data_IF_659952936946
#
_entry.id   IF_659952936946
#
_cell.length_a   1.000
_cell.length_b   1.000
_cell.length_c   1.000
_cell.angle_alpha   90.00
_cell.angle_beta   90.00
_cell.angle_gamma   90.00
#
_symmetry.space_group_name_H-M   'P 1'
#
loop_
_entity.id
_entity.type
_entity.pdbx_description
1 polymer ?
#
# COMPACT_ATOMS: atom_id res chain seq x y z
N UNK A 1 -15.02 3.59 30.74
CA UNK A 1 -15.31 4.11 29.33
C UNK A 1 -16.40 3.75 29.06
N UNK A 2 -17.61 4.18 28.22
CA UNK A 2 -18.98 3.69 27.94
C UNK A 2 -18.30 2.23 26.61
N UNK A 3 -19.12 1.19 27.10
CA UNK A 3 -18.98 0.11 26.59
C UNK A 3 -18.77 -0.25 25.26
N UNK A 4 -19.05 0.56 24.41
CA UNK A 4 -19.17 0.70 23.01
C UNK A 4 -18.76 1.42 21.92
N UNK A 5 -17.35 1.93 22.43
CA UNK A 5 -16.38 3.04 21.86
C UNK A 5 -15.90 1.69 20.91
N UNK A 6 -15.72 2.12 19.25
CA UNK A 6 -15.72 1.35 18.60
C UNK A 6 -13.87 1.24 18.07
N UNK A 7 -13.40 2.42 19.03
CA UNK A 7 -11.85 2.32 18.14
C UNK A 7 -10.65 2.29 19.89
N UNK A 8 -10.14 1.34 18.62
CA UNK A 8 -8.76 1.11 19.51
C UNK A 8 -7.79 2.70 19.70
N UNK A 9 -7.69 3.65 21.02
CA UNK A 9 -6.69 4.73 20.83
C UNK A 9 -4.98 3.94 21.63
N UNK A 10 -5.04 2.71 22.41
CA UNK A 10 -4.26 2.30 22.67
C UNK A 10 -3.00 1.52 22.44
N UNK A 11 -3.81 0.65 21.50
CA UNK A 11 -3.06 -0.48 20.92
C UNK A 11 -2.00 -1.11 21.67
N UNK A 12 -0.98 -1.37 21.41
CA UNK A 12 0.74 -1.50 22.32
C UNK A 12 0.51 -0.83 23.69
N UNK A 13 0.10 -0.06 23.84
CA UNK A 13 0.81 1.31 24.96
C UNK A 13 1.70 1.57 24.68
N UNK A 14 2.94 1.35 25.91
CA UNK A 14 4.13 1.60 25.61
C UNK A 14 5.01 0.26 25.77
N UNK A 15 4.26 -1.23 25.65
CA UNK A 15 4.91 -2.24 25.29
C UNK A 15 4.48 -2.96 24.22
N UNK A 16 5.30 -2.36 22.96
CA UNK A 16 5.16 -3.41 21.66
C UNK A 16 5.71 -4.18 21.68
N UNK A 17 5.22 -5.15 21.17
CA UNK A 17 5.84 -6.74 21.33
C UNK A 17 7.60 -6.59 20.19
N UNK A 18 8.23 -7.47 21.12
CA UNK A 18 9.38 -7.00 19.83
C UNK A 18 9.42 -8.31 18.71
N UNK A 19 9.17 -7.74 17.33
CA UNK A 19 8.85 -8.42 16.20
C UNK A 19 10.08 -9.29 15.52
N UNK A 20 11.41 -9.44 16.53
CA UNK A 20 12.04 -10.70 16.01
C UNK A 20 12.07 -10.99 14.79
N UNK A 21 12.56 -9.66 13.69
CA UNK A 21 12.86 -9.65 12.51
C UNK A 21 13.94 -10.90 12.20
N UNK A 22 13.46 -11.27 10.51
CA UNK A 22 14.42 -12.23 10.29
C UNK A 22 16.07 -11.64 9.88
N UNK A 23 16.67 -12.36 10.53
CA UNK A 23 18.74 -11.70 10.02
C UNK A 23 18.69 -10.78 11.70
N UNK A 24 18.05 -10.93 12.76
CA UNK A 24 18.12 -9.55 13.70
C UNK A 24 18.25 -8.37 13.32
N UNK A 25 17.12 -8.18 12.03
CA UNK A 25 16.86 -6.60 11.82
C UNK A 25 16.42 -5.81 12.47
N UNK A 26 16.62 -4.50 12.96
CA UNK A 26 16.49 -3.47 13.38
C UNK A 26 15.34 -2.66 12.83
N UNK A 27 14.80 -2.63 11.33
CA UNK A 27 14.40 -2.25 10.35
C UNK A 27 13.66 -3.06 9.72
N UNK A 28 12.19 -3.49 9.46
CA UNK A 28 11.62 -3.87 8.44
C UNK A 28 11.14 -2.64 7.62
N UNK A 29 11.56 -2.90 6.12
CA UNK A 29 11.38 -1.91 4.76
C UNK A 29 10.12 -2.72 3.99
N UNK A 30 9.47 -2.00 3.84
CA UNK A 30 8.17 -2.55 2.51
C UNK A 30 8.10 -1.38 2.05
N UNK A 31 8.16 -1.31 0.59
CA UNK A 31 8.22 -0.59 -0.45
C UNK A 31 7.40 -1.08 -1.24
N UNK A 32 6.47 -0.18 -1.49
CA UNK A 32 4.87 -0.36 -1.97
C UNK A 32 4.61 0.14 -3.47
N UNK A 33 4.17 -0.58 -4.20
CA UNK A 33 4.39 0.33 -5.64
C UNK A 33 2.83 0.54 -6.20
N UNK A 34 2.18 1.11 -6.20
CA UNK A 34 0.84 1.23 -6.18
C UNK A 34 0.75 1.33 -7.89
N UNK A 35 -0.33 0.37 -8.50
CA UNK A 35 -0.74 0.58 -9.82
C UNK A 35 -2.20 0.64 -10.08
N UNK A 36 -2.21 1.79 -10.48
CA UNK A 36 -3.79 2.72 -10.28
C UNK A 36 -3.97 3.23 -11.78
N UNK A 37 -3.18 3.10 -12.25
CA UNK A 37 -3.09 4.03 -14.50
C UNK A 37 -4.16 2.96 -14.98
N UNK A 38 -5.24 3.36 -15.47
CA UNK A 38 -6.24 2.93 -16.02
C UNK A 38 -7.60 2.23 -15.19
N UNK A 39 -7.64 2.25 -13.97
CA UNK A 39 -8.74 2.23 -12.67
C UNK A 39 -9.33 3.31 -12.21
N UNK A 40 -8.73 4.28 -12.15
CA UNK A 40 -9.27 5.76 -11.96
C UNK A 40 -10.39 6.02 -12.14
N UNK A 41 -11.18 7.56 -11.51
CA UNK A 41 -12.19 7.85 -12.10
C UNK A 41 -12.22 8.36 -13.70
N UNK A 42 -13.13 8.04 -14.31
CA UNK A 42 -13.31 8.31 -15.96
C UNK A 42 -14.89 7.46 -16.43
N UNK A 43 -15.50 8.68 -17.20
CA UNK A 43 -16.40 8.33 -17.69
C UNK A 43 -16.51 6.96 -18.74
N UNK A 44 -15.29 6.44 -19.30
CA UNK A 44 -15.02 5.44 -19.58
C UNK A 44 -15.30 4.52 -19.44
N UNK A 45 -15.30 4.49 -17.81
CA UNK A 45 -15.11 3.51 -17.01
C UNK A 45 -16.29 3.07 -16.15
N UNK A 46 -17.71 3.67 -16.45
CA UNK A 46 -18.93 4.04 -15.98
C UNK A 46 -19.14 4.91 -15.07
N UNK A 47 -18.06 6.17 -14.22
CA UNK A 47 -18.14 7.06 -13.34
C UNK A 47 -18.99 8.46 -14.12
N UNK A 48 -19.51 9.31 -12.93
CA UNK A 48 -19.86 10.30 -13.62
C UNK A 48 -19.42 11.67 -13.77
N UNK A 49 -17.68 11.47 -13.94
CA UNK A 49 -16.61 12.37 -13.63
C UNK A 49 -15.49 11.91 -14.11
N UNK A 50 -14.62 12.53 -14.20
CA UNK A 50 -12.85 12.34 -14.60
C UNK A 50 -12.03 12.51 -13.33
N UNK A 51 -10.97 11.97 -13.43
CA UNK A 51 -10.24 12.21 -12.09
C UNK A 51 -9.71 13.57 -11.73
N UNK A 52 -9.48 13.76 -10.70
CA UNK A 52 -8.65 14.91 -9.78
C UNK A 52 -7.44 15.10 -8.99
N UNK A 53 -7.53 12.88 -8.69
CA UNK A 53 -6.28 13.26 -7.60
C UNK A 53 -4.95 12.51 -8.00
N UNK A 54 -3.98 12.42 -7.19
CA UNK A 54 -2.67 12.51 -7.14
C UNK A 54 -2.15 12.54 -8.85
N UNK A 55 -1.77 13.58 -9.32
CA UNK A 55 -1.46 14.55 -10.96
C UNK A 55 -0.63 15.35 -10.64
N UNK A 56 -0.25 16.01 -11.43
CA UNK A 56 0.96 16.83 -11.46
C UNK A 56 -0.09 18.28 -11.71
N UNK A 57 -1.41 17.73 -12.06
CA UNK A 57 -2.53 19.33 -11.97
C UNK A 57 -2.97 19.51 -10.83
N UNK A 58 -2.14 19.50 -8.94
CA UNK A 58 -2.48 20.11 -8.53
C UNK A 58 -3.47 20.37 -7.65
N UNK A 59 -4.13 21.59 -8.67
CA UNK A 59 -5.40 21.73 -8.23
C UNK A 59 -6.76 21.45 -9.11
N UNK A 60 -6.48 20.46 -9.61
CA UNK A 60 -7.46 19.62 -10.49
C UNK A 60 -9.32 19.41 -9.66
N UNK A 61 -9.85 19.87 -10.51
CA UNK A 61 -11.27 19.72 -9.56
C UNK A 61 -12.23 18.66 -10.92
N UNK A 62 -12.69 17.83 -10.48
CA UNK A 62 -13.42 16.59 -11.32
C UNK A 62 -14.56 16.99 -12.69
N UNK A 63 -14.18 16.89 -13.47
CA UNK A 63 -14.81 17.98 -14.44
C UNK A 63 -16.43 16.51 -14.69
N UNK A 64 -17.66 17.00 -14.26
CA UNK A 64 -19.16 16.37 -14.79
C UNK A 64 -18.99 15.80 -16.04
N UNK A 65 -19.66 14.33 -15.98
CA UNK A 65 -19.88 13.86 -17.54
C UNK A 65 -18.81 14.49 -18.78
N UNK A 66 -17.77 14.96 -17.96
CA UNK A 66 -16.95 15.28 -18.93
C UNK A 66 -15.40 13.81 -19.09
N UNK A 67 -14.24 14.21 -19.99
CA UNK A 67 -13.18 13.72 -19.21
C UNK A 67 -12.23 14.53 -19.71
N UNK A 68 -11.50 14.52 -19.06
CA UNK A 68 -9.96 15.36 -18.91
C UNK A 68 -8.48 14.92 -19.10
N UNK A 69 -8.43 15.30 -20.58
CA UNK A 69 -7.50 14.80 -21.25
C UNK A 69 -6.14 14.80 -20.72
N UNK A 70 -6.07 15.59 -20.11
CA UNK A 70 -4.56 15.88 -19.69
C UNK A 70 -4.50 15.07 -18.15
N UNK A 71 -5.86 14.97 -17.80
CA UNK A 71 -5.41 13.77 -16.38
C UNK A 71 -5.17 12.82 -17.20
N UNK A 72 -6.21 12.35 -17.78
CA UNK A 72 -5.82 10.88 -18.45
C UNK A 72 -4.72 10.39 -19.61
N UNK A 73 -3.79 11.65 -19.99
CA UNK A 73 -2.50 11.61 -20.18
C UNK A 73 -1.10 11.49 -19.25
N UNK A 74 -1.76 12.37 -17.92
CA UNK A 74 -0.88 11.89 -16.70
C UNK A 74 -0.63 10.44 -16.06
N UNK A 75 -2.15 10.59 -16.06
CA UNK A 75 -2.18 8.67 -15.34
C UNK A 75 -1.40 7.67 -16.72
N UNK A 76 -1.81 8.09 -17.70
CA UNK A 76 -0.80 7.31 -19.00
C UNK A 76 0.65 7.02 -19.07
N UNK A 77 0.85 8.26 -18.57
CA UNK A 77 2.74 8.15 -18.17
C UNK A 77 2.94 6.95 -17.16
N UNK A 78 2.40 7.00 -16.32
CA UNK A 78 2.90 5.73 -14.91
C UNK A 78 2.98 4.22 -15.86
N UNK A 79 1.78 4.26 -15.75
CA UNK A 79 1.55 2.43 -17.12
C UNK A 79 2.47 2.76 -18.29
N UNK A 80 2.41 3.62 -19.03
CA UNK A 80 3.39 3.40 -20.08
C UNK A 80 4.99 3.74 -19.81
N UNK A 81 5.37 4.63 -19.24
CA UNK A 81 6.60 4.83 -18.69
C UNK A 81 7.31 4.99 -17.35
N UNK A 82 6.34 5.33 -16.49
CA UNK A 82 7.42 5.56 -14.98
C UNK A 82 6.97 3.96 -14.14
N UNK A 83 6.00 3.02 -14.46
CA UNK A 83 6.05 1.71 -14.58
C UNK A 83 7.63 0.92 -14.80
N UNK A 84 8.14 1.09 -16.05
CA UNK A 84 9.33 0.22 -16.27
C UNK A 84 10.52 1.06 -15.89
N UNK A 85 10.21 2.06 -15.31
CA UNK A 85 11.35 2.34 -15.32
C UNK A 85 11.94 2.18 -13.43
N UNK A 86 10.89 2.27 -12.23
CA UNK A 86 10.91 2.23 -11.34
C UNK A 86 10.95 0.24 -10.93
N UNK A 87 10.77 -0.57 -11.94
CA UNK A 87 10.89 -2.00 -11.93
C UNK A 87 12.40 -2.22 -11.63
N UNK A 88 12.64 -1.24 -12.99
CA UNK A 88 14.14 -1.61 -13.58
C UNK A 88 14.99 -1.36 -12.67
N UNK A 89 14.75 -0.35 -11.26
CA UNK A 89 15.51 0.39 -9.93
C UNK A 89 15.17 -0.69 -9.17
N UNK A 90 13.88 -1.29 -8.82
CA UNK A 90 14.26 -2.21 -7.58
C UNK A 90 14.97 -3.66 -7.99
N UNK A 91 15.01 -3.91 -9.62
CA UNK A 91 15.56 -5.12 -9.45
C UNK A 91 17.20 -4.53 -9.43
N UNK A 92 17.98 -3.61 -10.00
CA UNK A 92 19.33 -3.62 -9.66
C UNK A 92 19.71 -3.86 -8.51
N UNK A 93 18.30 -3.35 -7.49
CA UNK A 93 19.48 -3.37 -5.84
C UNK A 93 18.53 -4.54 -5.29
N UNK A 94 18.04 -5.67 -5.78
CA UNK A 94 17.57 -6.73 -5.56
C UNK A 94 16.63 -6.67 -4.36
N UNK A 95 15.68 -5.68 -4.47
CA UNK A 95 14.60 -5.53 -3.42
C UNK A 95 12.81 -5.50 -3.99
N UNK A 96 12.98 -6.62 -3.46
CA UNK A 96 11.36 -6.77 -3.61
C UNK A 96 10.10 -6.22 -3.03
N UNK A 97 9.25 -5.84 -3.99
CA UNK A 97 8.10 -5.06 -3.78
C UNK A 97 6.65 -5.63 -3.29
N UNK A 98 5.94 -5.00 -2.87
CA UNK A 98 4.55 -5.36 -2.83
C UNK A 98 3.99 -4.49 -3.99
N UNK A 99 3.08 -4.69 -4.99
CA UNK A 99 2.51 -4.29 -5.40
C UNK A 99 0.86 -3.94 -5.06
N UNK A 100 0.76 -2.65 -4.76
CA UNK A 100 -0.82 -2.45 -4.69
C UNK A 100 -1.28 -2.32 -6.09
N UNK A 101 -1.94 -3.42 -6.63
CA UNK A 101 -2.58 -3.68 -8.04
C UNK A 101 -3.69 -3.16 -8.43
N UNK A 102 -4.61 -2.26 -8.54
CA UNK A 102 -5.88 -2.31 -8.89
C UNK A 102 -6.48 -3.12 -9.95
N UNK A 103 -7.42 -3.90 -9.82
CA UNK A 103 -7.72 -4.99 -10.97
C UNK A 103 -8.11 -4.24 -12.20
N UNK A 104 -8.70 -3.37 -12.09
CA UNK A 104 -9.33 -2.81 -13.52
C UNK A 104 -7.31 -2.47 -14.12
N UNK A 105 -6.98 -1.88 -13.72
CA UNK A 105 -5.67 -1.32 -14.21
C UNK A 105 -4.71 -2.42 -14.86
N UNK A 106 -4.91 -3.55 -13.62
CA UNK A 106 -3.96 -4.94 -13.62
C UNK A 106 -4.87 -5.82 -15.39
N UNK A 107 -5.86 -5.65 -15.40
CA UNK A 107 -6.79 -6.30 -16.97
C UNK A 107 -6.31 -5.56 -18.03
N UNK A 108 -6.01 -4.17 -18.30
CA UNK A 108 -5.97 -3.35 -19.00
C UNK A 108 -4.40 -3.49 -19.80
N UNK A 109 -3.23 -3.85 -18.79
CA UNK A 109 -2.38 -3.99 -18.62
C UNK A 109 -1.45 -5.65 -17.77
N UNK A 110 -1.86 -6.41 -18.54
CA UNK A 110 -1.69 -7.98 -17.89
C UNK A 110 0.12 -8.26 -18.22
N UNK A 111 0.46 -7.81 -18.97
CA UNK A 111 1.93 -7.80 -19.22
C UNK A 111 2.47 -7.32 -18.35
N UNK A 112 2.41 -5.88 -17.62
CA UNK A 112 2.96 -5.17 -16.67
C UNK A 112 2.49 -6.43 -15.15
N UNK A 113 1.97 -6.86 -15.13
CA UNK A 113 1.50 -7.58 -13.89
C UNK A 113 2.48 -9.08 -13.92
N UNK A 114 2.10 -9.40 -14.76
CA UNK A 114 3.36 -10.60 -15.37
C UNK A 114 4.62 -10.46 -14.95
N UNK A 115 5.09 -9.22 -15.80
CA UNK A 115 6.34 -8.89 -15.23
C UNK A 115 6.65 -8.70 -13.68
N UNK A 116 5.91 -8.00 -12.89
CA UNK A 116 5.76 -7.98 -11.19
C UNK A 116 6.31 -9.34 -10.87
N UNK A 117 4.94 -9.82 -11.06
CA UNK A 117 5.38 -11.53 -10.93
C UNK A 117 6.48 -12.24 -10.93
N UNK A 118 7.15 -12.20 -12.34
CA UNK A 118 7.91 -13.03 -12.70
C UNK A 118 9.31 -12.36 -12.24
N UNK A 119 9.49 -11.09 -11.09
CA UNK A 119 10.23 -10.65 -10.75
C UNK A 119 10.52 -11.03 -9.17
N UNK A 120 9.11 -11.62 -8.57
CA UNK A 120 8.85 -12.25 -7.51
C UNK A 120 8.16 -10.99 -6.60
N UNK A 121 7.65 -10.34 -6.94
CA UNK A 121 7.35 -8.79 -6.46
C UNK A 121 5.22 -9.59 -5.72
N UNK A 122 5.17 -9.37 -4.87
CA UNK A 122 3.79 -9.29 -4.64
C UNK A 122 2.85 -9.24 -4.82
N UNK A 123 1.68 -9.42 -5.90
CA UNK A 123 0.73 -8.74 -5.54
C UNK A 123 -0.40 -8.37 -4.55
N UNK A 124 -0.70 -7.51 -4.37
CA UNK A 124 -1.68 -7.62 -3.54
C UNK A 124 -2.86 -6.51 -4.25
N UNK A 125 -4.47 -6.74 -3.70
CA UNK A 125 -5.27 -6.31 -3.97
C UNK A 125 -5.56 -5.05 -3.55
N UNK A 126 -5.85 -3.79 -4.38
CA UNK A 126 -5.60 -2.33 -4.55
C UNK A 126 -7.30 -2.63 -4.90
N UNK A 127 -8.47 -3.07 -4.39
CA UNK A 127 -9.59 -3.18 -5.09
C UNK A 127 -9.55 -3.24 -6.59
N UNK A 128 -10.99 -3.20 -6.96
CA UNK A 128 -11.18 -3.37 -8.33
C UNK A 128 -10.97 -2.00 -9.43
N UNK A 129 -11.60 -0.99 -8.61
CA UNK A 129 -11.68 0.41 -9.34
C UNK A 129 -10.67 1.26 -7.99
N UNK A 130 -9.93 2.32 -8.32
CA UNK A 130 -9.54 3.55 -7.65
C UNK A 130 -10.05 4.35 -7.40
N UNK A 131 -11.50 4.18 -7.07
CA UNK A 131 -12.06 5.09 -6.25
C UNK A 131 -12.72 5.27 -4.94
N UNK A 132 -13.16 6.34 -4.74
CA UNK A 132 -14.00 6.90 -3.13
C UNK A 132 -15.00 5.53 -2.60
N UNK A 133 -14.70 4.61 -1.96
CA UNK A 133 -15.77 3.64 -1.56
C UNK A 133 -16.81 4.56 -0.14
N UNK A 134 -16.44 5.29 0.00
CA UNK A 134 -17.13 6.23 1.53
C UNK A 134 -18.42 5.74 1.59
N UNK A 135 -19.34 5.69 0.47
CA UNK A 135 -20.29 6.14 0.02
C UNK A 135 -21.32 4.95 -0.54
N UNK A 136 -20.83 4.06 -1.23
CA UNK A 136 -20.97 3.05 -1.74
C UNK A 136 -21.52 2.14 -1.01
N UNK A 137 -23.05 1.67 -1.37
CA UNK A 137 -23.36 0.53 -0.96
C UNK A 137 -22.91 -0.75 -0.38
N UNK A 138 -22.71 -1.30 0.17
CA UNK A 138 -22.28 -2.92 0.99
C UNK A 138 -22.62 -3.88 -0.23
N UNK A 139 -23.62 -4.29 -0.95
CA UNK A 139 -23.80 -4.89 -1.99
C UNK A 139 -23.03 -4.78 -3.05
N UNK A 140 -22.52 -3.63 -3.64
CA UNK A 140 -21.41 -3.48 -4.56
C UNK A 140 -20.35 -3.14 -4.11
N UNK A 141 -19.97 -2.68 -3.36
CA UNK A 141 -18.50 -3.19 -2.98
C UNK A 141 -18.13 -4.70 -2.63
N UNK A 142 -19.13 -5.63 -1.98
CA UNK A 142 -18.88 -6.50 -1.93
C UNK A 142 -18.68 -7.33 -3.22
N UNK A 143 -19.55 -6.98 -4.30
CA UNK A 143 -19.30 -7.53 -5.75
C UNK A 143 -17.79 -7.10 -6.01
N UNK A 144 -17.15 -5.44 -6.12
CA UNK A 144 -16.23 -4.92 -6.16
C UNK A 144 -14.96 -5.85 -6.08
N UNK A 145 -15.45 -6.31 -4.61
CA UNK A 145 -14.08 -6.68 -4.00
C UNK A 145 -14.19 -8.57 -4.73
N UNK A 146 -14.61 -8.98 -4.86
CA UNK A 146 -15.33 -10.37 -5.42
C UNK A 146 -14.65 -10.52 -7.16
N UNK A 147 -14.84 -8.88 -7.59
CA UNK A 147 -14.21 -8.69 -9.15
C UNK A 147 -12.52 -8.50 -9.20
N UNK A 148 -12.31 -7.86 -7.92
CA UNK A 148 -10.84 -7.75 -8.33
C UNK A 148 -10.30 -8.90 -7.51
N UNK A 149 -10.27 -10.17 -6.84
CA UNK A 149 -9.95 -11.18 -6.24
C UNK A 149 -9.46 -11.93 -7.35
N UNK A 150 -11.28 -12.42 -8.01
CA UNK A 150 -11.16 -12.97 -9.28
C UNK A 150 -9.86 -12.52 -10.46
N UNK A 151 -9.99 -10.91 -10.77
CA UNK A 151 -9.45 -10.62 -12.07
C UNK A 151 -8.26 -10.69 -11.46
N UNK A 152 -7.45 -10.56 -10.35
CA UNK A 152 -5.75 -10.74 -10.14
C UNK A 152 -5.47 -11.81 -9.68
N UNK A 153 -6.29 -13.15 -9.54
CA UNK A 153 -6.11 -14.32 -9.24
C UNK A 153 -6.10 -15.01 -11.01
N UNK A 154 -6.66 -14.42 -11.89
CA UNK A 154 -6.35 -15.00 -13.31
C UNK A 154 -4.92 -14.26 -13.86
N UNK A 155 -4.75 -13.07 -13.60
CA UNK A 155 -3.71 -12.27 -14.38
C UNK A 155 -2.41 -13.20 -13.46
N UNK A 156 -2.28 -12.82 -12.29
CA UNK A 156 -1.33 -13.29 -11.53
C UNK A 156 -0.78 -14.60 -11.11
N UNK A 157 -1.57 -15.70 -11.39
CA UNK A 157 -1.63 -16.98 -11.27
C UNK A 157 -2.46 -17.62 -10.11
N UNK A 158 -2.19 -16.71 -8.28
CA UNK A 158 -2.52 -16.68 -7.78
C UNK A 158 -3.41 -15.99 -6.91
N UNK A 159 -3.95 -16.32 -5.97
CA UNK A 159 -4.96 -15.25 -5.34
C UNK A 159 -4.15 -14.24 -4.67
N UNK A 160 -4.64 -13.00 -4.43
CA UNK A 160 -4.06 -11.79 -3.20
C UNK A 160 -4.59 -12.74 -2.11
N UNK A 161 -3.42 -12.44 -1.50
CA UNK A 161 -3.03 -12.50 -0.02
C UNK A 161 -3.29 -11.06 1.07
N UNK A 162 -3.13 -10.12 0.65
CA UNK A 162 -3.31 -8.72 1.09
C UNK A 162 -4.63 -8.07 0.61
N UNK A 163 -5.22 -7.07 0.96
CA UNK A 163 -5.83 -6.32 0.70
C UNK A 163 -5.37 -4.80 1.24
N UNK A 164 -6.26 -3.89 0.31
CA UNK A 164 -6.02 -2.34 0.89
C UNK A 164 -7.14 -1.73 -0.46
N UNK A 165 -7.77 -0.87 0.16
CA UNK A 165 -8.85 0.42 -0.12
C UNK A 165 -8.20 1.35 -0.79
N UNK A 166 -7.47 2.26 0.53
CA UNK A 166 -6.98 3.27 0.76
C UNK A 166 -7.99 4.57 0.81
N UNK A 167 -8.93 4.53 0.15
CA UNK A 167 -10.39 5.54 0.35
C UNK A 167 -11.57 4.97 0.92
N UNK A 168 -11.61 4.44 1.62
CA UNK A 168 -12.53 3.01 2.36
C UNK A 168 -13.38 3.71 2.78
N UNK A 169 -14.86 3.06 2.74
CA UNK A 169 -15.93 3.06 3.14
C UNK A 169 -16.65 2.44 4.82
N UNK A 170 -16.86 2.82 5.60
CA UNK A 170 -17.30 1.76 6.45
C UNK A 170 -17.12 0.36 6.90
N UNK A 171 -17.95 0.07 6.06
CA UNK A 171 -18.04 -1.60 5.63
C UNK A 171 -16.79 -2.17 5.32
N UNK A 172 -15.82 -1.39 4.49
CA UNK A 172 -14.88 -1.99 3.50
C UNK A 172 -13.52 -2.52 4.55
N UNK A 173 -13.28 -2.63 5.33
CA UNK A 173 -12.49 -3.26 6.39
C UNK A 173 -13.06 -4.70 7.06
N UNK A 174 -14.74 -4.48 7.58
CA UNK A 174 -15.23 -5.82 7.69
C UNK A 174 -15.71 -6.73 6.69
N UNK A 175 -15.85 -5.85 5.02
CA UNK A 175 -16.05 -7.20 4.04
C UNK A 175 -14.59 -7.64 4.10
N UNK A 176 -13.82 -7.27 3.77
CA UNK A 176 -12.78 -8.24 3.60
C UNK A 176 -12.01 -9.00 4.71
N UNK A 177 -12.60 -8.62 5.80
CA UNK A 177 -12.40 -9.64 7.10
C UNK A 177 -13.55 -11.00 6.61
N UNK A 178 -15.00 -10.43 6.56
CA UNK A 178 -15.48 -11.39 5.87
C UNK A 178 -15.97 -12.27 4.92
N UNK A 179 -15.03 -11.60 3.93
CA UNK A 179 -14.30 -12.60 2.97
C UNK A 179 -13.34 -13.92 3.03
N UNK A 180 -12.57 -13.81 4.24
CA UNK A 180 -11.68 -14.97 5.03
C UNK A 180 -11.15 -15.33 4.19
N UNK A 181 -10.37 -15.26 3.12
CA UNK A 181 -9.20 -15.73 1.98
C UNK A 181 -8.00 -15.11 2.33
N UNK A 182 -7.91 -13.24 2.92
CA UNK A 182 -6.68 -12.63 3.10
C UNK A 182 -5.96 -12.92 4.51
N UNK A 183 -4.97 -12.79 4.27
CA UNK A 183 -3.89 -12.99 5.57
C UNK A 183 -3.80 -11.81 6.28
N UNK A 184 -3.60 -10.77 5.15
CA UNK A 184 -3.47 -9.54 5.93
C UNK A 184 -4.58 -8.01 5.14
N UNK A 185 -4.78 -7.09 5.58
CA UNK A 185 -5.23 -5.75 5.38
C UNK A 185 -4.40 -4.91 5.84
N UNK A 186 -4.30 -3.47 5.12
CA UNK A 186 -3.40 -2.33 5.28
C UNK A 186 -4.24 -1.12 5.59
N UNK A 187 -5.42 -0.97 5.36
CA UNK A 187 -6.44 -0.14 5.21
C UNK A 187 -6.42 1.08 6.88
N UNK A 188 -5.38 1.30 7.69
CA UNK A 188 -5.05 1.60 8.67
C UNK A 188 -3.52 2.47 8.73
N UNK A 189 -3.31 3.00 9.62
CA UNK A 189 -2.72 3.82 9.47
C UNK A 189 -1.93 4.53 11.00
N UNK A 190 -1.87 3.49 12.03
CA UNK A 190 -2.09 3.67 13.15
C UNK A 190 -1.45 2.96 14.13
N UNK A 191 -0.25 2.58 13.82
CA UNK A 191 0.92 1.94 14.66
C UNK A 191 1.85 2.02 13.38
N UNK A 192 3.45 1.09 14.28
CA UNK A 192 4.21 0.82 13.52
C UNK A 192 5.29 -0.72 13.47
N UNK A 193 3.81 -1.33 13.59
CA UNK A 193 3.87 -2.58 13.82
C UNK A 193 2.65 -3.41 13.12
N UNK A 194 2.96 -4.58 12.43
CA UNK A 194 1.58 -5.77 12.28
C UNK A 194 0.65 -6.22 14.05
N UNK A 195 -0.26 -5.85 13.75
CA UNK A 195 -1.22 -6.24 15.11
C UNK A 195 -2.70 -7.06 14.91
N UNK A 196 -3.02 -7.73 15.20
CA UNK A 196 -4.40 -8.91 15.16
C UNK A 196 -5.38 -7.91 15.45
N UNK A 197 -6.23 -8.04 14.54
CA UNK A 197 -7.32 -6.65 14.52
C UNK A 197 -8.56 -7.27 15.64
N UNK A 198 -9.04 -6.44 16.62
CA UNK A 198 -9.97 -7.07 17.91
C UNK A 198 -11.32 -7.27 17.37
N UNK A 199 -11.53 -6.65 16.52
CA UNK A 199 -13.07 -6.46 16.32
C UNK A 199 -13.29 -7.25 14.84
N UNK A 200 -12.74 -8.26 14.52
CA UNK A 200 -12.67 -9.24 13.41
C UNK A 200 -14.69 -10.09 13.52
N UNK A 201 -15.85 -9.61 12.84
CA UNK A 201 -16.53 -10.74 13.27
C UNK A 201 -16.46 -12.07 12.99
N UNK A 202 -16.17 -12.94 12.12
CA UNK A 202 -15.43 -14.21 12.00
C UNK A 202 -14.87 -14.92 12.83
N UNK A 203 -14.83 -13.87 14.06
CA UNK A 203 -13.81 -14.80 14.92
C UNK A 203 -12.24 -15.80 14.47
N UNK A 204 -11.85 -15.05 12.97
CA UNK A 204 -10.59 -16.21 12.50
C UNK A 204 -9.48 -14.73 13.18
N UNK A 205 -8.27 -15.29 13.02
CA UNK A 205 -7.20 -14.19 13.08
C UNK A 205 -7.28 -13.41 11.25
N UNK A 206 -6.71 -12.24 12.06
CA UNK A 206 -6.62 -10.84 10.85
C UNK A 206 -6.13 -10.04 11.27
N UNK A 207 -4.61 -10.20 10.79
CA UNK A 207 -4.03 -9.07 10.63
C UNK A 207 -3.65 -7.88 9.93
N UNK A 208 -3.72 -6.97 10.56
CA UNK A 208 -3.35 -5.67 10.12
C UNK A 208 -2.11 -5.55 9.55
N UNK A 209 -1.89 -4.98 8.85
CA UNK A 209 -0.19 -4.26 9.01
C UNK A 209 -0.55 -2.93 8.26
N UNK A 210 0.01 -1.84 9.01
CA UNK A 210 -0.21 -0.76 8.94
C UNK A 210 0.54 -0.03 7.54
N UNK A 211 -0.13 1.12 7.08
CA UNK A 211 0.65 1.88 5.53
C UNK A 211 0.71 2.95 6.00
N UNK A 212 1.18 3.72 5.17
CA UNK A 212 1.30 5.11 5.18
C UNK A 212 0.65 6.30 3.86
N UNK A 213 0.29 7.32 4.53
CA UNK A 213 0.15 8.75 4.33
C UNK A 213 1.00 9.55 4.18
N UNK A 214 2.17 9.81 4.62
CA UNK A 214 2.85 10.88 5.19
C UNK A 214 4.96 10.33 4.16
N UNK A 215 5.42 9.24 4.46
CA UNK A 215 6.30 8.28 4.05
C UNK A 215 6.32 7.80 2.40
N UNK A 216 4.78 8.42 1.45
CA UNK A 216 4.49 8.19 0.33
C UNK A 216 4.89 9.34 -0.59
N UNK A 217 4.63 9.08 -1.87
CA UNK A 217 5.21 9.76 -3.05
C UNK A 217 3.80 10.54 -3.29
N UNK A 218 2.74 10.63 -2.61
CA UNK A 218 1.69 10.95 -3.23
C UNK A 218 1.77 12.48 -2.91
N UNK A 219 2.56 12.64 -1.72
CA UNK A 219 2.95 14.08 -0.99
C UNK A 219 3.51 15.01 -2.21
N UNK A 220 3.92 14.49 -3.43
CA UNK A 220 4.43 15.21 -4.29
C UNK A 220 3.29 16.21 -5.23
N UNK A 221 2.03 15.88 -5.04
CA UNK A 221 0.60 16.39 -5.94
C UNK A 221 -0.13 17.10 -4.56
N UNK A 222 0.07 16.89 -3.51
CA UNK A 222 -0.52 17.53 -2.54
C UNK A 222 -0.30 18.72 -2.14
N UNK A 223 -1.27 19.58 -1.48
CA UNK A 223 -1.69 20.94 -0.85
C UNK A 223 -0.15 21.16 -0.29
N UNK A 224 -0.03 20.30 0.65
CA UNK A 224 1.22 20.37 1.64
C UNK A 224 2.02 18.95 0.67
N UNK A 225 2.77 19.18 0.85
CA UNK A 225 4.03 18.17 -0.10
C UNK A 225 5.13 18.62 -0.26
N UNK A 226 5.93 17.55 -0.75
CA UNK A 226 7.59 17.81 -1.20
C UNK A 226 7.46 18.35 -2.52
N UNK A 227 7.98 19.32 -2.84
CA UNK A 227 8.69 20.24 -3.97
C UNK A 227 9.89 19.74 -4.75
N UNK A 228 10.82 18.83 -4.16
CA UNK A 228 11.76 18.11 -4.92
C UNK A 228 11.83 16.80 -4.52
N UNK A 229 12.67 16.47 -5.16
CA UNK A 229 13.24 15.05 -4.42
C UNK A 229 14.33 15.01 -3.13
N UNK A 230 15.00 16.16 -3.11
CA UNK A 230 15.81 16.25 -1.58
C UNK A 230 14.93 15.86 -0.62
N UNK A 231 13.48 16.84 -0.21
CA UNK A 231 12.97 16.39 1.00
C UNK A 231 12.23 15.34 0.82
N UNK A 232 12.14 14.81 0.21
CA UNK A 232 11.60 13.15 -0.01
C UNK A 232 12.49 12.47 0.44
N UNK A 233 14.02 12.53 -0.13
CA UNK A 233 14.67 11.81 0.83
C UNK A 233 15.05 11.41 2.05
N UNK A 234 15.29 13.18 2.54
CA UNK A 234 15.50 13.64 3.81
C UNK A 234 14.53 13.36 4.60
N UNK A 235 12.96 13.27 4.20
CA UNK A 235 11.84 12.66 5.00
C UNK A 235 11.96 11.19 5.34
N UNK A 236 11.97 10.39 4.22
CA UNK A 236 12.50 8.86 4.44
C UNK A 236 13.83 8.70 5.19
N UNK A 237 14.97 9.62 4.77
CA UNK A 237 16.16 9.37 5.55
C UNK A 237 15.65 9.39 7.43
N UNK A 238 15.28 10.40 7.81
CA UNK A 238 15.02 11.00 9.20
C UNK A 238 13.85 9.84 10.01
N UNK A 239 12.83 9.07 9.13
CA UNK A 239 12.26 8.13 9.49
C UNK A 239 12.78 7.26 9.77
N UNK A 240 13.59 6.47 8.61
CA UNK A 240 14.62 5.33 8.75
C UNK A 240 15.31 5.29 10.44
N UNK A 241 16.67 6.76 10.10
CA UNK A 241 17.13 6.57 11.61
C UNK A 241 16.33 6.94 12.37
N UNK A 242 15.50 7.20 12.54
CA UNK A 242 14.78 7.30 14.54
C UNK A 242 14.18 5.63 14.50
N UNK A 243 13.25 5.17 13.38
CA UNK A 243 13.62 3.24 13.52
C UNK A 243 14.31 2.60 13.59
N UNK A 244 15.49 3.03 13.07
CA UNK A 244 16.56 2.22 12.91
C UNK A 244 17.15 2.34 14.82
N UNK A 245 17.34 3.24 14.85
CA UNK A 245 17.42 3.45 16.17
C UNK A 245 17.11 2.78 17.45
N UNK A 246 15.67 3.05 17.20
CA UNK A 246 15.21 2.51 18.27
C UNK A 246 14.65 0.78 18.15
N UNK A 247 15.38 0.60 16.80
CA UNK A 247 15.22 -0.90 16.35
C UNK A 247 16.91 -1.70 17.20
N UNK A 248 17.41 -1.36 17.82
CA UNK A 248 18.63 -1.54 18.91
C UNK A 248 17.63 -2.62 19.95
N UNK A 249 16.67 -2.01 20.14
CA UNK A 249 15.81 -2.39 21.74
C UNK A 249 14.22 -2.65 20.76
N UNK A 250 14.01 -2.17 20.53
CA UNK A 250 12.49 -2.68 19.84
C UNK A 250 11.95 -2.17 18.24
N UNK A 251 12.79 -2.76 17.61
CA UNK A 251 12.51 -3.04 16.29
C UNK A 251 11.34 -2.93 15.44
N UNK A 252 11.16 -2.03 14.40
CA UNK A 252 9.91 -1.39 13.68
C UNK A 252 10.10 -1.60 12.29
N UNK A 253 8.75 -1.63 12.03
CA UNK A 253 8.49 -1.59 10.35
C UNK A 253 8.41 -0.15 9.90
N UNK A 254 8.89 -0.02 8.60
CA UNK A 254 8.51 1.09 7.56
C UNK A 254 7.60 1.17 5.95
N UNK A 255 6.80 1.61 5.67
CA UNK A 255 6.04 1.77 4.64
C UNK A 255 6.68 2.85 3.82
N UNK A 256 6.56 2.64 2.91
CA UNK A 256 6.88 3.44 1.86
C UNK A 256 6.16 3.66 0.77
N UNK A 257 5.53 4.57 0.91
CA UNK A 257 4.37 4.64 -0.26
C UNK A 257 5.10 5.29 -1.83
N UNK A 258 4.53 4.38 -3.19
CA UNK A 258 5.25 4.85 -4.45
C UNK A 258 3.84 4.45 -5.41
N UNK A 259 4.23 5.74 -6.15
CA UNK A 259 2.95 5.63 -7.62
C UNK A 259 3.78 6.00 -9.24
N UNK A 260 2.95 4.83 -9.65
CA UNK A 260 3.68 4.89 -10.94
C UNK A 260 3.78 6.21 -11.75
N UNK A 261 3.00 6.75 -11.56
CA UNK A 261 2.77 8.42 -12.49
C UNK A 261 3.34 9.35 -11.72
N UNK A 262 4.05 9.36 -10.28
CA UNK A 262 4.57 10.21 -9.54
C UNK A 262 6.21 10.01 -9.53
N UNK A 263 6.77 9.17 -8.64
CA UNK A 263 8.15 8.43 -8.51
C UNK A 263 8.50 7.96 -9.57
N UNK A 264 7.94 7.37 -10.66
CA UNK A 264 8.57 7.30 -12.10
C UNK A 264 9.19 8.45 -13.07
N UNK A 265 8.54 9.25 -12.40
CA UNK A 265 9.17 10.74 -13.21
C UNK A 265 10.22 10.92 -12.73
N UNK A 266 11.66 11.13 -13.68
CA UNK A 266 13.14 11.10 -13.18
C UNK A 266 13.64 12.06 -12.39
N UNK A 267 12.94 13.18 -12.53
CA UNK A 267 13.06 14.24 -11.36
C UNK A 267 12.90 13.61 -10.23
N UNK A 268 12.07 12.98 -9.57
CA UNK A 268 11.62 12.12 -8.53
C UNK A 268 12.22 10.77 -8.19
N UNK A 269 12.46 9.93 -8.94
CA UNK A 269 13.37 8.63 -8.86
C UNK A 269 14.55 8.64 -8.36
N UNK A 270 15.31 9.97 -8.54
CA UNK A 270 16.60 9.77 -8.09
C UNK A 270 16.56 10.23 -6.41
N UNK A 271 15.47 10.54 -6.25
CA UNK A 271 15.83 10.32 -4.35
C UNK A 271 15.04 9.18 -3.71
N UNK A 272 14.29 8.43 -4.37
CA UNK A 272 14.08 7.00 -3.96
C UNK A 272 15.39 6.03 -4.13
N UNK A 273 16.05 6.29 -5.52
CA UNK A 273 17.52 5.84 -5.63
C UNK A 273 18.48 6.07 -4.44
N UNK A 274 18.69 7.16 -4.29
CA UNK A 274 19.35 7.55 -3.06
C UNK A 274 18.75 7.09 -1.64
N UNK A 275 17.58 6.87 -1.62
CA UNK A 275 17.46 6.60 -0.04
C UNK A 275 17.74 4.69 0.11
N UNK A 276 17.45 4.42 -1.31
CA UNK A 276 17.59 2.49 -1.50
C UNK A 276 19.00 2.76 -1.06
N UNK A 277 20.09 3.30 -1.29
CA UNK A 277 21.36 3.44 -1.52
C UNK A 277 21.89 3.79 -0.09
N UNK A 278 21.06 4.36 0.64
CA UNK A 278 21.24 4.72 2.38
C UNK A 278 21.17 3.55 3.12
N UNK A 279 19.65 3.09 2.67
CA UNK A 279 19.13 1.88 4.01
C UNK A 279 20.12 1.12 3.66
N UNK A 280 20.88 0.34 2.04
CA UNK A 280 21.62 -0.87 1.63
C UNK A 280 22.86 -0.38 2.39
N UNK A 281 23.42 1.11 2.55
CA UNK A 281 24.59 1.29 3.42
C UNK A 281 24.68 0.97 4.66
N UNK A 282 23.34 0.25 5.75
CA UNK A 282 23.34 -0.19 6.91
C UNK A 282 22.84 -1.39 6.73
N UNK A 283 23.41 -1.93 7.91
CA UNK A 283 23.41 -3.49 8.30
C UNK A 283 22.16 -4.02 9.13
N UNK A 284 21.77 -4.77 9.43
CA UNK A 284 20.73 -5.38 9.84
C UNK A 284 18.99 -4.37 9.09
N UNK A 285 18.93 -4.38 8.32
CA UNK A 285 17.97 -4.13 7.24
C UNK A 285 17.06 -5.08 6.95
N UNK A 286 15.63 -5.64 6.89
CA UNK A 286 15.27 -6.37 6.53
C UNK A 286 14.39 -5.31 5.16
N UNK A 287 14.78 -5.98 3.81
CA UNK A 287 14.04 -5.50 2.65
C UNK A 287 12.98 -7.00 2.00
N UNK A 288 11.30 -6.15 2.54
CA UNK A 288 10.68 -7.49 2.51
C UNK A 288 9.41 -6.84 1.53
N UNK A 289 8.49 -7.90 1.18
CA UNK A 289 6.96 -7.65 1.41
C UNK A 289 6.40 -8.11 2.09
N UNK A 290 4.89 -7.36 1.85
CA UNK A 290 3.90 -7.59 3.07
C UNK A 290 3.59 -8.65 3.39
N UNK A 291 3.31 -10.02 2.34
CA UNK A 291 2.87 -11.29 2.77
C UNK A 291 3.99 -11.95 3.28
N UNK A 292 5.48 -11.69 3.77
CA UNK A 292 6.34 -11.89 4.11
C UNK A 292 6.44 -11.46 5.74
N UNK A 293 5.64 -10.16 6.19
CA UNK A 293 5.66 -10.00 7.53
C UNK A 293 4.62 -10.62 7.81
N UNK A 294 3.62 -10.74 6.89
CA UNK A 294 2.41 -11.57 7.70
C UNK A 294 2.44 -12.71 7.82
N UNK A 295 2.95 -13.68 7.17
CA UNK A 295 3.50 -15.02 7.79
C UNK A 295 4.84 -14.79 8.64
N UNK A 296 5.63 -14.14 9.20
CA UNK A 296 6.58 -13.82 9.80
C UNK A 296 5.93 -13.70 11.27
N UNK A 297 4.54 -12.58 10.95
CA UNK A 297 3.94 -12.46 12.18
C UNK A 297 2.89 -13.54 13.00
N UNK A 298 2.22 -14.23 11.49
CA UNK A 298 1.83 -15.53 12.35
C UNK A 298 2.33 -16.76 12.61
N UNK A 299 3.72 -16.93 12.28
CA UNK A 299 4.59 -17.71 13.18
C UNK A 299 5.42 -16.82 14.54
N UNK A 300 5.52 -15.99 14.59
CA UNK A 300 6.64 -15.39 15.80
C UNK A 300 5.48 -14.68 16.88
N UNK A 301 4.09 -14.57 16.47
CA UNK A 301 3.24 -13.53 17.11
C UNK A 301 2.08 -14.26 16.80
N UNK A 302 1.78 -15.68 17.05
CA UNK A 302 0.20 -16.17 16.74
C UNK A 302 -0.76 -15.38 17.54
N UNK A 303 -1.59 -15.56 16.43
CA UNK A 303 -2.74 -14.74 17.13
C UNK A 303 -3.74 -16.20 18.89
N UNK A 304 -3.94 -15.39 19.90
CA UNK A 304 -4.12 -16.65 20.92
C UNK A 304 -5.35 -16.06 21.45
N UNK A 305 -6.09 -15.43 20.55
CA UNK A 305 -7.70 -15.44 21.20
C UNK A 305 -8.70 -14.87 22.37
N UNK A 306 -6.92 -13.84 23.04
CA UNK A 306 -7.61 -12.95 23.45
C UNK A 306 -6.80 -11.65 22.78
N UNK A 307 -7.84 -10.72 23.15
CA UNK A 307 -6.97 -8.99 22.60
C UNK A 307 -5.52 -8.87 23.89
N UNK A 308 -4.76 -8.66 22.99
CA UNK A 308 -3.31 -8.42 24.20
C UNK A 308 -3.92 -7.03 25.16
N UNK A 309 -3.85 -7.40 26.48
CA UNK A 309 -4.27 -6.25 27.09
C UNK A 309 -3.03 -5.33 27.74
#
# INVERSE_FOLDING_TARGET
MSADYPRDLIGYGNNPPHPRWPGNARIALSFVLNYEEGGERNILHGDKESEAFLSEMVAAQPLQGQRNMSMESLYEYGSRAGVWRILKLFRQFDIPLTIFAVAMAAQRHPEVIRAMVAEGHEICSHGYRWIDYQNMDEAQEREHMRQAIQILTEISGERPLGWYTGRTGPNTRRLVMEEGGFLYDCDTYDDDLPYWEPNNPTGKPHLVIPYTLDTNDMRFTQVQGFNNGEQFFQYLKDAFDMLYAEGEDAPKMLSIGLHCRLIGRPARLAALKRFIEYAKGHEQVWFTRRVDIARHWHTEHPFTGKAEQ
#
